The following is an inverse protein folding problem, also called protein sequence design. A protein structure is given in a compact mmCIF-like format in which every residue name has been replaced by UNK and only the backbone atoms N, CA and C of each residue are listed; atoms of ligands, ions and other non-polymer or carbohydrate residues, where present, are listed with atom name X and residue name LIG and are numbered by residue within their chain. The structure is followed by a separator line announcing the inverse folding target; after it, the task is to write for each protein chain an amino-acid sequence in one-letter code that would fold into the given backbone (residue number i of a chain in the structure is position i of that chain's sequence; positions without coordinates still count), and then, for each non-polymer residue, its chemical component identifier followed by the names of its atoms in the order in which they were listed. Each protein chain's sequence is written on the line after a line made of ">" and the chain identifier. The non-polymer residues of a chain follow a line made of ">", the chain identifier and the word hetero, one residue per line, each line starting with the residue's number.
data_IF_757201697664
#
_entry.id   IF_757201697664
#
_cell.length_a   1.000
_cell.length_b   1.000
_cell.length_c   1.000
_cell.angle_alpha   90.00
_cell.angle_beta   90.00
_cell.angle_gamma   90.00
#
_symmetry.space_group_name_H-M   'P 1'
#
loop_
_entity.id
_entity.type
_entity.pdbx_description
1 polymer ?
#
# COMPACT_ATOMS: atom_id res chain seq x y z
N UNK A 1 -11.05 -3.50 -20.47
CA UNK A 1 -9.97 -3.14 -19.65
C UNK A 1 -10.04 -3.65 -18.23
N UNK A 2 -8.82 -4.66 -17.58
CA UNK A 2 -8.75 -4.99 -16.19
C UNK A 2 -7.39 -4.39 -15.42
N UNK A 3 -7.65 -4.17 -14.48
CA UNK A 3 -6.71 -3.10 -13.87
C UNK A 3 -6.23 -4.10 -12.32
N UNK A 4 -4.75 -3.58 -12.13
CA UNK A 4 -4.33 -4.44 -10.86
C UNK A 4 -3.79 -2.91 -10.28
N UNK A 5 -4.41 -3.19 -8.92
CA UNK A 5 -3.48 -1.96 -8.10
C UNK A 5 -2.75 -2.22 -6.98
N UNK A 6 -1.85 -2.04 -7.04
CA UNK A 6 -0.42 -2.14 -5.79
C UNK A 6 -0.78 -1.14 -4.64
N UNK A 7 -1.04 -1.55 -3.45
CA UNK A 7 -1.83 -0.43 -2.48
C UNK A 7 -0.52 -0.66 -1.62
N UNK A 8 0.08 0.36 -1.26
CA UNK A 8 1.66 0.16 0.46
C UNK A 8 1.27 0.75 1.58
N UNK A 9 0.23 -0.19 2.44
CA UNK A 9 -0.71 0.45 3.42
C UNK A 9 0.53 1.19 4.37
N UNK A 10 1.71 0.70 4.87
CA UNK A 10 3.05 0.74 5.38
C UNK A 10 3.90 1.72 5.08
N UNK A 11 3.78 2.85 3.82
CA UNK A 11 4.50 3.00 2.81
C UNK A 11 4.96 4.29 3.81
N UNK A 12 4.84 5.19 4.38
CA UNK A 12 5.18 6.16 4.94
C UNK A 12 6.10 5.54 6.27
N UNK A 13 5.84 4.35 6.68
CA UNK A 13 6.42 3.91 7.78
C UNK A 13 7.86 3.28 7.12
N UNK A 14 7.55 2.12 6.54
CA UNK A 14 8.85 1.86 5.37
C UNK A 14 9.87 2.44 5.03
N UNK A 15 9.60 4.00 4.52
CA UNK A 15 10.66 4.22 3.84
C UNK A 15 11.86 4.65 5.12
N UNK A 16 11.63 4.64 6.43
CA UNK A 16 12.20 4.81 7.27
C UNK A 16 13.12 3.42 7.39
N UNK A 17 12.06 2.43 7.56
CA UNK A 17 12.90 1.03 8.11
C UNK A 17 13.01 -0.18 7.03
N UNK A 18 12.68 0.07 5.92
CA UNK A 18 13.29 -0.55 4.58
C UNK A 18 14.90 -0.89 4.92
N UNK A 19 15.21 -2.27 5.29
CA UNK A 19 16.47 -3.04 5.29
C UNK A 19 16.96 -2.80 6.83
N UNK A 20 16.01 -2.29 7.42
CA UNK A 20 16.30 -2.37 9.11
C UNK A 20 16.03 -3.56 9.70
N UNK A 21 17.08 -4.14 11.11
CA UNK A 21 16.63 -5.28 11.44
C UNK A 21 15.73 -5.25 12.72
N UNK A 22 15.51 -3.75 13.22
CA UNK A 22 14.88 -2.97 13.82
C UNK A 22 13.73 -3.48 14.52
N UNK A 23 13.55 -4.54 15.20
CA UNK A 23 11.53 -4.77 15.18
C UNK A 23 10.89 -4.05 16.34
N UNK A 24 11.40 -3.30 16.96
CA UNK A 24 11.32 -2.30 18.15
C UNK A 24 9.57 -2.06 17.82
N UNK A 25 9.25 -0.69 18.64
CA UNK A 25 7.38 0.11 18.34
C UNK A 25 7.73 1.32 17.88
N UNK A 26 7.57 1.30 16.78
CA UNK A 26 7.59 2.44 15.65
C UNK A 26 6.30 3.13 15.11
N UNK A 27 6.45 4.25 14.77
CA UNK A 27 4.67 5.00 14.15
C UNK A 27 5.83 6.28 13.75
N UNK A 28 4.48 6.36 12.83
CA UNK A 28 4.57 8.20 11.92
C UNK A 28 3.75 8.53 12.45
N UNK A 29 4.04 10.31 12.38
CA UNK A 29 3.14 10.81 12.66
C UNK A 29 3.02 12.01 11.73
N UNK A 30 1.93 12.82 11.10
CA UNK A 30 1.85 13.99 10.60
C UNK A 30 0.97 14.95 11.07
N UNK A 31 1.65 16.35 11.29
CA UNK A 31 1.22 17.83 11.77
C UNK A 31 0.23 18.27 10.42
N UNK A 32 -0.66 18.38 11.23
CA UNK A 32 -2.06 19.26 10.03
C UNK A 32 -2.48 20.07 11.10
N UNK A 33 -2.33 21.69 10.96
CA UNK A 33 -3.10 22.42 11.52
C UNK A 33 -2.37 22.37 13.15
N UNK A 34 -1.34 22.67 13.60
CA UNK A 34 -0.62 22.30 14.70
C UNK A 34 -1.07 20.73 15.59
N UNK A 35 -1.52 20.22 14.86
CA UNK A 35 -2.19 19.19 15.60
C UNK A 35 -1.29 17.83 15.16
N UNK A 36 -0.48 17.15 15.58
CA UNK A 36 0.66 15.62 15.47
C UNK A 36 -0.44 14.68 15.57
N UNK A 37 -0.66 13.90 14.33
CA UNK A 37 -1.45 12.76 14.70
C UNK A 37 -0.99 11.11 13.88
N UNK A 38 -0.90 10.58 15.08
CA UNK A 38 -0.14 9.05 14.18
C UNK A 38 -1.00 8.59 13.29
N UNK A 39 -0.14 8.45 12.14
CA UNK A 39 -1.03 7.75 10.65
C UNK A 39 -0.55 6.65 10.68
N UNK A 40 0.58 5.74 10.46
CA UNK A 40 1.04 4.60 10.73
C UNK A 40 1.50 4.35 11.65
N UNK A 41 1.50 2.65 11.94
CA UNK A 41 2.38 2.48 13.29
C UNK A 41 2.71 0.78 12.88
N UNK A 42 4.04 0.10 13.27
CA UNK A 42 4.20 -1.42 13.34
C UNK A 42 2.64 -1.88 13.94
N UNK A 43 3.29 -3.40 14.17
CA UNK A 43 3.27 -4.65 14.85
C UNK A 43 3.06 -3.90 16.36
N UNK A 44 4.33 -4.30 16.43
CA UNK A 44 4.99 -3.38 17.94
C UNK A 44 4.19 -2.45 18.97
N UNK A 45 4.34 -1.75 18.23
CA UNK A 45 3.30 -0.42 18.87
C UNK A 45 1.68 -0.46 18.96
N UNK A 46 0.94 -1.41 18.34
CA UNK A 46 0.14 -1.66 18.32
C UNK A 46 -0.40 -2.73 19.83
N UNK A 47 0.94 -3.33 19.93
CA UNK A 47 0.80 -4.35 20.80
C UNK A 47 0.89 -3.66 22.33
N UNK A 48 1.59 -1.96 22.32
CA UNK A 48 1.75 -1.07 23.28
C UNK A 48 0.65 -0.12 23.66
N UNK A 49 -0.72 -0.44 22.25
CA UNK A 49 -1.67 0.61 22.74
C UNK A 49 -1.59 1.65 21.85
N UNK A 50 -0.42 2.21 21.01
CA UNK A 50 -0.49 3.00 20.40
C UNK A 50 -1.91 2.82 19.06
N UNK A 51 -2.71 3.47 18.99
CA UNK A 51 -3.69 3.80 18.06
C UNK A 51 -3.44 4.82 16.77
N UNK A 52 -4.24 4.68 15.66
CA UNK A 52 -4.29 5.75 14.54
C UNK A 52 -5.21 6.79 15.11
N UNK A 53 -4.85 8.33 15.02
CA UNK A 53 -5.04 9.31 15.29
C UNK A 53 -4.71 9.88 16.57
N UNK A 54 -3.96 9.16 17.37
CA UNK A 54 -3.50 9.05 18.72
C UNK A 54 -2.60 10.45 18.35
N UNK A 55 -2.59 11.63 19.66
CA UNK A 55 -1.55 12.98 19.54
C UNK A 55 0.26 12.11 19.54
N UNK A 56 0.73 12.21 18.78
CA UNK A 56 2.51 12.19 19.19
C UNK A 56 2.63 12.42 20.61
N UNK A 57 2.44 13.14 21.04
CA UNK A 57 2.75 13.46 22.52
C UNK A 57 2.24 12.37 23.68
N UNK A 58 0.93 12.17 23.33
CA UNK A 58 0.00 10.68 23.98
C UNK A 58 0.95 9.38 23.56
N UNK A 59 0.87 9.36 22.13
CA UNK A 59 1.73 8.19 22.15
C UNK A 59 3.03 7.62 23.04
N UNK A 60 3.55 8.95 22.90
CA UNK A 60 5.19 8.64 23.20
C UNK A 60 5.14 9.06 25.33
N UNK A 61 4.38 9.07 25.46
CA UNK A 61 4.33 8.96 26.72
C UNK A 61 3.60 7.38 27.42
N UNK A 62 2.55 6.93 26.45
CA UNK A 62 2.41 5.72 26.66
C UNK A 62 3.23 4.64 26.27
N UNK A 63 4.22 5.10 25.48
CA UNK A 63 5.18 4.12 25.49
C UNK A 63 6.90 4.73 25.43
N UNK A 64 7.54 4.94 26.08
CA UNK A 64 8.92 5.51 26.13
C UNK A 64 9.71 4.57 24.98
N UNK A 65 9.83 3.42 24.55
CA UNK A 65 10.72 2.87 23.53
C UNK A 65 10.11 3.16 22.27
N UNK A 66 9.05 4.24 21.92
CA UNK A 66 8.45 4.30 20.90
C UNK A 66 8.83 4.93 19.92
N UNK A 67 9.94 4.79 18.86
CA UNK A 67 10.57 5.74 17.49
C UNK A 67 9.16 6.27 16.68
N UNK A 68 9.16 7.47 16.89
CA UNK A 68 8.05 8.13 16.48
C UNK A 68 8.56 9.39 15.44
N UNK A 69 8.48 8.95 14.05
CA UNK A 69 8.93 9.30 13.03
C UNK A 69 8.10 10.72 12.26
N UNK A 70 8.67 12.04 11.89
CA UNK A 70 7.63 12.90 11.04
C UNK A 70 7.31 12.28 9.70
N UNK A 71 6.08 12.46 9.17
CA UNK A 71 6.04 11.87 8.12
C UNK A 71 6.83 12.64 7.11
N UNK A 72 7.34 11.76 5.87
CA UNK A 72 8.54 12.65 4.69
C UNK A 72 7.35 12.01 3.24
N UNK A 73 6.98 13.10 3.37
CA UNK A 73 6.25 12.97 1.97
C UNK A 73 7.60 12.31 0.87
N UNK A 74 8.12 13.67 0.82
CA UNK A 74 9.16 13.34 -0.21
C UNK A 74 9.85 12.19 -0.47
N UNK A 75 9.89 11.65 0.99
CA UNK A 75 10.46 10.19 0.23
C UNK A 75 9.38 8.87 0.12
N UNK A 76 7.96 9.08 0.45
CA UNK A 76 7.12 8.52 -0.17
C UNK A 76 6.45 8.30 -1.50
N UNK A 77 6.98 9.70 -2.36
CA UNK A 77 6.66 9.84 -3.73
C UNK A 77 8.26 9.82 -4.66
N UNK A 78 8.72 9.50 -3.77
CA UNK A 78 10.28 9.14 -4.86
C UNK A 78 10.19 7.72 -4.72
N UNK A 79 9.72 6.86 -3.52
CA UNK A 79 9.82 5.86 -3.38
C UNK A 79 8.37 4.89 -4.51
N UNK A 80 7.85 5.60 -4.07
CA UNK A 80 6.56 5.29 -5.22
C UNK A 80 6.83 5.56 -6.77
N UNK A 81 7.97 6.82 -7.13
CA UNK A 81 8.14 6.63 -8.64
C UNK A 81 8.83 5.52 -8.94
N UNK A 82 10.27 5.45 -8.42
CA UNK A 82 10.85 4.18 -8.23
C UNK A 82 10.52 2.89 -8.22
N UNK A 83 9.29 2.45 -7.43
CA UNK A 83 8.50 1.64 -7.55
C UNK A 83 7.31 1.36 -8.82
N UNK A 84 6.98 2.36 -9.37
CA UNK A 84 6.23 2.47 -10.64
C UNK A 84 7.52 2.28 -12.23
N UNK A 85 8.09 2.66 -11.48
CA UNK A 85 9.37 2.46 -12.68
C UNK A 85 9.53 0.81 -12.89
N UNK A 86 9.62 0.44 -12.09
CA UNK A 86 9.78 -1.05 -11.47
C UNK A 86 8.31 -1.66 -12.02
N UNK A 87 7.37 -1.15 -11.92
CA UNK A 87 6.26 -1.64 -12.42
C UNK A 87 6.20 -1.87 -14.18
N UNK A 88 6.71 -0.93 -14.55
CA UNK A 88 7.04 -0.87 -15.92
C UNK A 88 6.96 -1.82 -16.88
N UNK A 89 7.88 -3.21 -16.00
CA UNK A 89 8.33 -4.45 -16.69
C UNK A 89 6.88 -5.50 -16.57
N UNK A 90 5.90 -4.91 -16.36
CA UNK A 90 4.47 -5.65 -16.77
C UNK A 90 3.66 -5.27 -17.44
N UNK A 91 3.92 -3.93 -17.71
CA UNK A 91 2.19 -3.27 -18.37
C UNK A 91 3.39 -1.46 -19.19
N UNK A 92 2.57 -1.11 -20.01
CA UNK A 92 3.36 -0.11 -19.97
C UNK A 92 2.11 1.29 -19.92
N UNK A 93 1.40 0.52 -19.64
CA UNK A 93 0.22 1.64 -18.72
C UNK A 93 0.06 1.55 -17.22
N UNK A 94 1.00 2.29 -16.66
CA UNK A 94 1.55 2.29 -14.75
C UNK A 94 1.44 3.79 -14.44
N UNK A 95 0.39 4.51 -13.72
CA UNK A 95 0.42 5.49 -13.09
C UNK A 95 0.34 5.51 -11.70
N UNK A 96 0.42 6.55 -10.87
CA UNK A 96 0.41 7.01 -9.57
C UNK A 96 -0.99 7.09 -8.82
N UNK A 97 -1.67 6.57 -7.89
CA UNK A 97 -2.37 6.71 -7.04
C UNK A 97 -1.88 7.50 -5.49
N UNK A 98 -1.20 8.70 -5.51
CA UNK A 98 -0.77 9.00 -4.19
C UNK A 98 -1.95 9.09 -3.10
N UNK A 99 -1.83 8.86 -1.82
CA UNK A 99 -0.16 8.57 -1.21
C UNK A 99 0.46 7.33 -1.37
N UNK A 100 -0.32 6.05 -1.54
CA UNK A 100 0.62 5.06 -1.45
C UNK A 100 0.06 3.81 -2.93
N UNK A 101 -0.36 4.43 -3.77
CA UNK A 101 -1.06 2.86 -4.40
C UNK A 101 0.00 3.31 -6.04
N UNK A 102 -0.47 2.59 -6.78
CA UNK A 102 0.21 2.18 -8.15
C UNK A 102 -1.20 1.64 -9.14
N UNK A 103 -1.43 2.38 -10.32
CA UNK A 103 -2.75 1.13 -10.84
C UNK A 103 -1.82 0.64 -12.16
N UNK A 104 -2.34 -0.42 -11.90
CA UNK A 104 -1.58 -0.87 -13.84
C UNK A 104 -2.74 -1.39 -14.54
N UNK A 105 -2.77 -0.85 -16.25
CA UNK A 105 -3.70 -1.44 -16.96
C UNK A 105 -3.04 -2.95 -17.21
N UNK A 106 -3.74 -4.16 -16.77
CA UNK A 106 -3.13 -5.31 -17.43
C UNK A 106 -3.58 -6.50 -18.31
N UNK A 107 -4.74 -5.90 -18.88
CA UNK A 107 -5.22 -6.68 -20.04
C UNK A 107 -4.91 -7.10 -20.92
N UNK A 108 -3.94 -6.12 -21.54
CA UNK A 108 -3.32 -6.30 -22.71
C UNK A 108 -2.35 -6.91 -22.54
N UNK A 109 -1.55 -7.10 -21.56
CA UNK A 109 -0.38 -7.72 -21.41
C UNK A 109 -0.42 -8.80 -21.01
N UNK A 110 -1.89 -9.48 -20.16
CA UNK A 110 -2.25 -11.31 -19.91
C UNK A 110 -1.53 -12.16 -20.71
N UNK A 111 -1.89 -12.17 -22.35
CA UNK A 111 -1.37 -13.08 -23.21
C UNK A 111 -0.01 -13.16 -23.20
N UNK A 112 1.16 -12.35 -23.05
CA UNK A 112 2.12 -11.80 -23.13
C UNK A 112 2.96 -12.82 -21.67
N UNK A 113 2.48 -13.09 -20.64
CA UNK A 113 2.50 -13.55 -19.42
C UNK A 113 2.07 -14.84 -19.07
N UNK A 114 1.23 -15.65 -20.29
CA UNK A 114 0.85 -16.74 -20.51
C UNK A 114 -0.44 -16.65 -19.48
N UNK A 115 -1.21 -15.91 -19.43
CA UNK A 115 -2.47 -15.04 -18.76
C UNK A 115 -2.49 -14.93 -17.58
N UNK A 116 -4.26 -14.66 -17.01
CA UNK A 116 -4.08 -14.14 -15.36
C UNK A 116 -3.30 -14.23 -14.87
N UNK A 117 -3.30 -15.71 -13.88
CA UNK A 117 -2.57 -16.64 -12.92
C UNK A 117 -0.93 -16.14 -13.09
N UNK A 118 -0.67 -16.82 -14.09
CA UNK A 118 0.85 -16.41 -14.70
C UNK A 118 1.33 -15.53 -14.23
N UNK A 119 0.29 -14.07 -14.81
CA UNK A 119 0.87 -12.88 -14.55
C UNK A 119 0.87 -12.26 -13.40
N UNK A 120 -0.53 -12.22 -12.40
CA UNK A 120 -0.83 -12.60 -10.81
C UNK A 120 0.70 -12.99 -9.95
N UNK A 121 0.49 -13.98 -10.68
CA UNK A 121 2.37 -14.89 -9.63
C UNK A 121 3.26 -14.10 -9.60
N UNK A 122 3.93 -13.68 -11.03
CA UNK A 122 4.48 -12.87 -11.23
C UNK A 122 5.08 -11.73 -11.14
N UNK A 123 3.67 -11.17 -10.84
CA UNK A 123 3.77 -9.67 -9.88
C UNK A 123 3.90 -9.63 -8.81
N UNK A 124 2.92 -10.94 -7.75
CA UNK A 124 3.54 -11.52 -6.42
C UNK A 124 4.61 -11.45 -6.17
N UNK A 125 5.52 -12.34 -6.53
CA UNK A 125 6.75 -13.00 -6.53
C UNK A 125 8.04 -11.44 -6.69
N UNK A 126 7.54 -10.78 -7.46
CA UNK A 126 8.82 -9.87 -7.71
C UNK A 126 8.40 -8.55 -6.91
N UNK A 127 7.24 -8.25 -6.20
CA UNK A 127 6.76 -7.20 -5.50
C UNK A 127 7.00 -7.48 -4.15
N UNK A 128 7.20 -9.02 -3.75
CA UNK A 128 7.79 -9.25 -2.68
C UNK A 128 9.21 -9.21 -2.15
N UNK A 129 10.09 -8.94 -3.19
CA UNK A 129 11.65 -8.54 -3.30
C UNK A 129 11.48 -7.08 -3.33
N UNK A 130 10.96 -6.38 -3.43
CA UNK A 130 10.83 -4.99 -3.48
C UNK A 130 11.15 -4.55 -1.62
N UNK A 131 10.93 -5.63 -1.48
CA UNK A 131 11.11 -5.53 0.60
C UNK A 131 9.81 -4.30 1.14
N UNK A 132 8.94 -4.29 0.26
CA UNK A 132 7.54 -3.43 1.01
C UNK A 132 6.59 -4.14 1.22
N UNK A 133 5.49 -3.74 2.39
CA UNK A 133 4.39 -4.67 2.37
C UNK A 133 3.50 -4.18 1.10
N UNK A 134 2.95 -4.50 0.21
CA UNK A 134 2.10 -4.60 -0.73
C UNK A 134 0.81 -5.22 -0.75
N UNK A 135 -0.29 -4.69 -0.81
CA UNK A 135 -2.00 -5.19 -1.07
C UNK A 135 -2.11 -5.28 -2.72
N UNK A 136 -2.67 -6.76 -3.00
CA UNK A 136 -3.05 -6.60 -4.63
C UNK A 136 -4.62 -6.20 -4.40
N UNK A 137 -5.09 -5.46 -5.38
CA UNK A 137 -6.55 -5.30 -5.96
C UNK A 137 -6.85 -5.32 -7.43
N UNK A 138 -7.66 -6.31 -7.75
CA UNK A 138 -7.95 -6.33 -9.45
C UNK A 138 -9.44 -6.06 -9.89
N UNK A 139 -9.58 -4.96 -10.52
CA UNK A 139 -11.00 -4.63 -10.84
C UNK A 139 -11.31 -4.45 -12.67
N UNK A 140 -12.22 -4.07 -12.98
CA UNK A 140 -12.67 -3.55 -14.49
C UNK A 140 -12.35 -1.82 -14.29
N UNK A 141 -12.65 -1.23 -13.21
CA UNK A 141 -11.74 -0.07 -12.99
C UNK A 141 -10.81 0.44 -12.35
N UNK A 142 -9.80 1.48 -12.46
CA UNK A 142 -8.92 1.94 -11.96
C UNK A 142 -9.49 1.99 -10.05
N UNK A 143 -10.02 2.79 -9.91
CA UNK A 143 -10.39 3.23 -8.43
C UNK A 143 -11.27 1.98 -7.63
N UNK A 144 -12.09 0.91 -8.38
CA UNK A 144 -12.16 -0.09 -8.08
C UNK A 144 -11.14 -1.18 -7.97
N UNK A 145 -10.06 -1.69 -8.42
CA UNK A 145 -8.80 -1.77 -8.20
C UNK A 145 -8.13 -1.57 -7.12
N UNK A 146 -8.00 -0.55 -6.69
CA UNK A 146 -7.54 0.08 -5.50
C UNK A 146 -8.14 -0.02 -4.52
N UNK A 147 -9.68 -0.16 -4.57
CA UNK A 147 -10.57 -0.11 -3.13
C UNK A 147 -10.52 -1.74 -2.69
N UNK A 148 -10.44 -2.35 -3.99
CA UNK A 148 -10.33 -3.93 -3.69
C UNK A 148 -8.48 -4.40 -2.45
N UNK A 149 -7.86 -3.76 -3.15
CA UNK A 149 -6.50 -3.43 -2.77
C UNK A 149 -6.62 -3.12 -0.61
N UNK A 150 -6.97 -2.16 -1.15
CA UNK A 150 -7.55 -1.67 0.34
C UNK A 150 -8.21 -2.25 1.26
N UNK A 151 -9.07 -2.80 0.63
CA UNK A 151 -10.47 -3.78 1.39
C UNK A 151 -9.84 -5.07 1.44
N UNK A 152 -8.86 -5.55 0.84
CA UNK A 152 -8.04 -7.37 0.84
C UNK A 152 -9.05 -7.69 0.09
N UNK A 153 -10.01 -7.51 -0.95
CA UNK A 153 -11.00 -7.95 -1.64
C UNK A 153 -10.33 -8.97 -2.15
N UNK A 154 -11.14 -9.89 -2.90
CA UNK A 154 -10.76 -11.24 -4.08
C UNK A 154 -11.06 -10.73 -5.13
N UNK A 155 -10.35 -10.85 -6.53
CA UNK A 155 -10.36 -10.36 -8.00
C UNK A 155 -11.52 -10.06 -8.27
N UNK A 156 -11.71 -9.42 -9.28
CA UNK A 156 -12.81 -9.43 -9.59
C UNK A 156 -12.99 -9.18 -11.22
N UNK A 157 -12.44 -9.91 -12.11
CA UNK A 157 -12.39 -10.44 -13.88
C UNK A 157 -13.54 -9.67 -14.47
N UNK A 158 -14.86 -9.61 -14.13
CA UNK A 158 -15.79 -8.74 -14.82
C UNK A 158 -16.62 -7.71 -13.72
N UNK A 159 -17.87 -7.39 -15.04
CA UNK A 159 -18.24 -6.22 -14.27
C UNK A 159 -19.57 -6.50 -13.62
N UNK A 160 -20.26 -8.16 -13.31
CA UNK A 160 -21.15 -8.37 -12.39
C UNK A 160 -20.29 -8.82 -11.26
N UNK A 161 -19.15 -9.48 -11.45
CA UNK A 161 -18.33 -9.45 -10.15
C UNK A 161 -17.99 -8.81 -9.14
N UNK A 162 -17.79 -7.62 -10.10
CA UNK A 162 -17.35 -6.31 -9.58
C UNK A 162 -18.50 -5.57 -8.68
N UNK A 163 -20.02 -5.76 -9.24
CA UNK A 163 -21.19 -4.92 -8.77
C UNK A 163 -21.58 -5.74 -7.20
N UNK A 164 -21.22 -7.27 -7.60
CA UNK A 164 -21.54 -7.88 -6.47
C UNK A 164 -20.79 -7.83 -5.02
N UNK A 165 -19.27 -7.96 -5.61
CA UNK A 165 -18.10 -7.76 -4.76
C UNK A 165 -18.42 -5.92 -3.77
N UNK A 166 -18.55 -4.87 -4.48
CA UNK A 166 -18.83 -3.80 -3.93
C UNK A 166 -20.16 -3.43 -3.39
N UNK A 167 -21.46 -4.12 -3.51
CA UNK A 167 -22.12 -4.30 -2.82
C UNK A 167 -21.93 -4.78 -1.37
N UNK A 168 -21.14 -5.75 -1.17
CA UNK A 168 -20.68 -6.13 0.22
C UNK A 168 -19.40 -5.29 1.17
N UNK A 169 -19.30 -4.32 0.69
CA UNK A 169 -18.77 -3.04 0.82
C UNK A 169 -18.74 -2.04 1.68
N UNK A 170 -20.27 -1.89 1.31
CA UNK A 170 -21.00 -0.54 1.59
C UNK A 170 -21.69 -1.21 2.92
#
# INVERSE_FOLDING_TARGET
>A
MLWLSLYFPALALEVFTRGSTDTGPMAVYETLANRSRVIVRNRAAKQLGIELGMSSAAAQALAHELKLFARNQGAEDRTLSEIAAWAGQFTPTVSLLHPAALLLEIEGSLTYFGGFQAFLQRVRSHAAKLGFHSRIGIAPTPLGSYLFAKNNQPPALSANQFRQLLSNLA
#
